data_IF_056081979006
#
_entry.id   IF_056081979006
#
_cell.length_a   1.000
_cell.length_b   1.000
_cell.length_c   1.000
_cell.angle_alpha   90.00
_cell.angle_beta   90.00
_cell.angle_gamma   90.00
#
_symmetry.space_group_name_H-M   'P 1'
#
loop_
_entity.id
_entity.type
_entity.pdbx_description
1 polymer ?
#
# COMPACT_ATOMS: atom_id res chain seq x y z
N UNK A 1 -20.76 -20.86 7.40
CA UNK A 1 -20.67 -20.60 5.61
C UNK A 1 -19.05 -20.62 5.60
N UNK A 2 -18.09 -20.91 5.36
CA UNK A 2 -16.85 -20.54 5.13
C UNK A 2 -16.62 -19.81 3.72
N UNK A 3 -16.45 -18.39 3.20
CA UNK A 3 -16.52 -18.27 1.87
C UNK A 3 -14.94 -18.60 0.94
N UNK A 4 -15.15 -18.95 -0.08
CA UNK A 4 -14.26 -19.20 -0.97
C UNK A 4 -13.82 -18.52 -2.14
N UNK A 5 -12.30 -18.01 -1.69
CA UNK A 5 -12.00 -16.65 -2.90
C UNK A 5 -11.37 -17.47 -4.24
N UNK A 6 -11.68 -17.99 -5.55
CA UNK A 6 -11.32 -18.91 -6.29
C UNK A 6 -11.12 -18.08 -7.69
N UNK A 7 -11.21 -17.08 -7.82
CA UNK A 7 -10.64 -15.86 -8.65
C UNK A 7 -9.42 -15.31 -9.02
N UNK A 8 -8.36 -16.51 -8.54
CA UNK A 8 -7.46 -15.43 -8.54
C UNK A 8 -6.38 -14.90 -9.74
N UNK A 9 -7.11 -15.00 -11.22
CA UNK A 9 -7.28 -14.95 -12.68
C UNK A 9 -7.34 -14.03 -12.73
N UNK A 10 -8.32 -13.10 -12.22
CA UNK A 10 -9.15 -11.87 -12.30
C UNK A 10 -8.10 -10.85 -11.42
N UNK A 11 -7.61 -11.26 -10.35
CA UNK A 11 -6.98 -10.47 -9.15
C UNK A 11 -6.33 -11.43 -8.37
N UNK A 12 -5.99 -10.51 -7.07
CA UNK A 12 -4.86 -11.44 -6.52
C UNK A 12 -5.22 -10.60 -4.65
N UNK A 13 -4.94 -11.26 -3.85
CA UNK A 13 -4.85 -10.47 -2.31
C UNK A 13 -3.04 -9.83 -2.47
N UNK A 14 -3.65 -8.92 -1.79
CA UNK A 14 -1.58 -7.91 -1.86
C UNK A 14 -1.33 -8.86 -0.77
N UNK A 15 -0.20 -9.11 -1.12
CA UNK A 15 0.83 -9.69 -0.29
C UNK A 15 1.23 -9.12 1.49
N UNK A 16 0.90 -9.46 2.21
CA UNK A 16 1.67 -8.88 3.56
C UNK A 16 2.78 -7.67 3.26
N UNK A 17 3.79 -8.42 2.88
CA UNK A 17 5.13 -7.71 2.86
C UNK A 17 5.24 -6.17 1.82
N UNK A 18 4.14 -6.59 0.82
CA UNK A 18 3.68 -5.34 0.03
C UNK A 18 2.77 -4.63 0.40
N UNK A 19 2.16 -4.89 1.12
CA UNK A 19 1.39 -3.71 2.40
C UNK A 19 1.94 -3.10 3.29
N UNK A 20 3.12 -3.97 4.04
CA UNK A 20 3.59 -3.26 5.06
C UNK A 20 4.82 -2.35 4.42
N UNK A 21 5.26 -3.00 3.26
CA UNK A 21 6.41 -1.85 2.10
C UNK A 21 5.68 -0.39 2.07
N UNK A 22 4.14 -0.96 1.59
CA UNK A 22 3.16 0.36 1.14
C UNK A 22 2.68 1.43 2.69
N UNK A 23 2.88 0.91 3.39
CA UNK A 23 1.83 1.55 4.25
C UNK A 23 2.57 2.95 4.82
N UNK A 24 3.70 2.81 5.07
CA UNK A 24 4.37 4.33 5.05
C UNK A 24 4.54 5.60 4.73
N UNK A 25 4.01 4.87 3.43
CA UNK A 25 3.73 6.58 2.47
C UNK A 25 2.60 6.51 2.47
N UNK A 26 1.51 6.08 3.41
CA UNK A 26 0.24 6.48 3.96
C UNK A 26 -0.12 7.14 4.93
N UNK A 27 1.18 7.44 5.83
CA UNK A 27 0.77 7.93 7.38
C UNK A 27 1.66 8.71 7.36
N UNK A 28 3.74 8.46 7.26
CA UNK A 28 4.66 8.88 7.47
C UNK A 28 5.28 9.62 6.86
N UNK A 29 5.19 9.00 5.73
CA UNK A 29 5.92 9.82 4.04
C UNK A 29 4.60 10.11 2.98
N UNK A 30 3.80 10.84 3.42
CA UNK A 30 2.96 11.13 2.31
C UNK A 30 3.23 12.45 1.55
N UNK A 31 4.43 12.74 1.72
CA UNK A 31 4.77 13.96 0.74
C UNK A 31 4.79 13.99 -0.51
N UNK A 32 4.46 14.90 -1.01
CA UNK A 32 4.47 15.28 -3.13
C UNK A 32 6.13 15.10 -2.83
N UNK A 33 6.23 13.77 -3.83
CA UNK A 33 7.65 13.69 -4.47
C UNK A 33 8.31 14.58 -5.06
N UNK A 34 7.50 15.84 -6.01
CA UNK A 34 7.67 16.38 -6.90
C UNK A 34 7.72 18.27 -5.88
N UNK A 35 7.97 18.17 -4.70
CA UNK A 35 7.91 19.36 -3.61
C UNK A 35 9.55 19.88 -3.82
N UNK A 36 9.70 21.15 -3.82
CA UNK A 36 10.93 21.95 -3.89
C UNK A 36 11.30 21.58 -2.08
N UNK A 37 10.98 21.18 -1.10
CA UNK A 37 10.70 21.45 -0.15
C UNK A 37 11.10 20.42 0.70
N UNK A 38 11.66 20.63 1.69
CA UNK A 38 11.71 19.11 3.10
C UNK A 38 10.62 18.98 3.64
N UNK A 39 10.10 17.89 3.67
CA UNK A 39 9.09 16.98 5.11
C UNK A 39 9.18 18.31 6.14
N UNK A 40 7.95 18.66 6.61
CA UNK A 40 7.87 19.50 8.00
C UNK A 40 7.95 18.15 8.27
N UNK A 41 8.84 18.60 10.05
CA UNK A 41 9.22 17.78 10.74
C UNK A 41 8.55 18.54 11.94
#
# INVERSE_FOLDING_TARGET
MNTIYADNNATTQVAPEVLDAMLPFFKDCYFNPSSMYEPAR
#
